data_IF_648103488655
#
_entry.id   IF_648103488655
#
_cell.length_a   1.000
_cell.length_b   1.000
_cell.length_c   1.000
_cell.angle_alpha   90.00
_cell.angle_beta   90.00
_cell.angle_gamma   90.00
#
_symmetry.space_group_name_H-M   'P 1'
#
loop_
_entity.id
_entity.type
_entity.pdbx_description
1 polymer ?
#
# COMPACT_ATOMS: atom_id res chain seq x y z
N UNK A 1 -1.65 0.29 -23.71
CA UNK A 1 -1.22 1.16 -22.21
C UNK A 1 -0.92 0.03 -21.36
N UNK A 2 0.36 0.44 -21.10
CA UNK A 2 1.27 -0.75 -20.04
C UNK A 2 0.68 -0.82 -18.63
N UNK A 3 0.86 -2.41 -18.47
CA UNK A 3 0.34 -2.63 -16.98
C UNK A 3 1.54 -2.36 -16.07
N UNK A 4 1.04 -1.40 -14.91
CA UNK A 4 2.22 -1.30 -13.60
C UNK A 4 1.08 -1.99 -12.12
N UNK A 5 1.55 -2.90 -11.54
CA UNK A 5 1.67 -2.95 -10.28
C UNK A 5 2.72 -2.82 -9.31
N UNK A 6 2.33 -1.69 -8.62
CA UNK A 6 2.97 -1.67 -7.33
C UNK A 6 3.24 -1.84 -5.83
N UNK A 7 2.38 -3.23 -5.99
CA UNK A 7 1.76 -3.58 -4.51
C UNK A 7 1.36 -4.51 -4.85
N UNK A 8 2.11 -6.01 -4.19
CA UNK A 8 1.76 -7.33 -3.98
C UNK A 8 2.30 -8.34 -3.05
N UNK A 9 2.00 -9.27 -2.47
CA UNK A 9 2.79 -9.82 -1.47
C UNK A 9 2.29 -11.32 -1.94
N UNK A 10 3.36 -12.39 -0.90
CA UNK A 10 3.67 -13.44 -1.24
C UNK A 10 3.38 -14.45 0.17
N UNK A 11 3.69 -15.28 -0.06
CA UNK A 11 3.38 -16.82 0.92
C UNK A 11 4.04 -16.44 2.20
N UNK A 12 5.01 -15.35 2.20
CA UNK A 12 6.32 -14.93 3.38
C UNK A 12 5.08 -13.98 4.33
N UNK A 13 4.34 -13.48 4.22
CA UNK A 13 3.41 -12.82 5.08
C UNK A 13 2.56 -13.79 5.72
N UNK A 14 2.73 -14.96 5.66
CA UNK A 14 1.62 -15.94 6.61
C UNK A 14 0.38 -16.26 5.94
N UNK A 15 0.03 -14.93 5.60
CA UNK A 15 -1.61 -15.28 5.02
C UNK A 15 -2.05 -14.80 3.53
N UNK A 16 -0.60 -14.87 3.15
CA UNK A 16 -0.62 -14.98 1.27
C UNK A 16 -0.45 -16.18 0.48
N UNK A 17 -0.04 -16.22 -0.36
CA UNK A 17 -0.27 -17.36 -1.42
C UNK A 17 0.95 -17.30 -2.71
N UNK A 18 1.61 -18.61 -2.53
CA UNK A 18 2.50 -18.43 -3.60
C UNK A 18 3.98 -18.15 -3.41
N UNK A 19 5.23 -18.05 -4.10
CA UNK A 19 6.81 -17.78 -4.55
C UNK A 19 6.85 -16.37 -5.39
N UNK A 20 8.05 -15.87 -4.78
CA UNK A 20 7.98 -14.68 -5.31
C UNK A 20 7.84 -15.37 -7.10
N UNK A 21 8.57 -16.44 -7.25
CA UNK A 21 8.46 -16.81 -8.64
C UNK A 21 7.29 -16.86 -9.37
N UNK A 22 6.23 -17.47 -8.26
CA UNK A 22 4.71 -17.76 -8.90
C UNK A 22 4.56 -16.14 -9.21
N UNK A 23 4.13 -15.20 -8.13
CA UNK A 23 3.97 -14.27 -8.44
C UNK A 23 4.16 -13.26 -9.40
N UNK A 24 5.73 -13.68 -9.55
CA UNK A 24 6.13 -12.77 -11.33
C UNK A 24 6.09 -13.49 -12.35
N UNK A 25 5.59 -14.90 -12.37
CA UNK A 25 5.65 -15.57 -13.24
C UNK A 25 3.79 -15.17 -13.98
N UNK A 26 3.14 -14.99 -12.98
CA UNK A 26 1.79 -14.51 -12.84
C UNK A 26 1.40 -13.36 -13.60
N UNK A 27 2.09 -12.67 -13.30
CA UNK A 27 2.67 -10.90 -13.91
C UNK A 27 3.01 -10.77 -15.22
N UNK A 28 3.69 -11.59 -15.36
CA UNK A 28 4.48 -11.53 -16.78
C UNK A 28 3.48 -12.33 -17.99
N UNK A 29 2.31 -13.11 -17.02
CA UNK A 29 1.38 -14.44 -18.35
C UNK A 29 0.35 -12.93 -18.63
N UNK A 30 -0.04 -12.14 -17.63
CA UNK A 30 -0.64 -11.15 -16.99
C UNK A 30 -0.55 -10.10 -18.51
N UNK A 31 0.70 -9.50 -18.53
CA UNK A 31 1.24 -8.73 -19.68
C UNK A 31 1.79 -7.43 -18.57
N UNK A 32 1.82 -7.40 -17.52
CA UNK A 32 2.86 -6.31 -16.45
C UNK A 32 3.99 -6.25 -16.54
N UNK A 33 4.04 -5.04 -17.07
CA UNK A 33 5.45 -4.33 -17.47
C UNK A 33 6.31 -4.25 -16.28
N UNK A 34 5.59 -3.73 -15.23
CA UNK A 34 6.20 -2.89 -13.70
C UNK A 34 5.43 -3.79 -12.73
N UNK A 35 6.24 -4.47 -12.05
CA UNK A 35 6.03 -5.51 -10.63
C UNK A 35 6.82 -4.95 -9.69
N UNK A 36 6.58 -4.39 -8.92
CA UNK A 36 6.76 -4.27 -7.14
C UNK A 36 6.60 -5.20 -6.03
N UNK A 37 7.07 -6.22 -6.09
CA UNK A 37 6.90 -7.02 -5.03
C UNK A 37 7.33 -6.38 -3.41
N UNK A 38 6.10 -6.29 -2.58
CA UNK A 38 6.37 -5.64 -1.70
C UNK A 38 5.41 -6.08 0.14
N UNK A 39 6.69 -7.19 -0.09
CA UNK A 39 6.18 -8.24 1.17
C UNK A 39 5.38 -7.13 2.80
N UNK A 40 4.99 -7.83 3.33
CA UNK A 40 5.02 -6.94 4.57
C UNK A 40 6.18 -7.16 5.30
N UNK A 41 6.32 -5.48 5.95
CA UNK A 41 8.02 -5.20 6.27
C UNK A 41 8.22 -6.00 7.87
N UNK A 42 9.45 -6.52 8.40
CA UNK A 42 8.99 -7.18 9.40
C UNK A 42 8.21 -6.64 10.51
N UNK A 43 7.41 -7.21 11.79
CA UNK A 43 7.10 -6.60 12.42
C UNK A 43 7.21 -7.26 13.90
N UNK A 44 6.97 -6.62 15.30
CA UNK A 44 7.71 -7.12 16.54
C UNK A 44 6.72 -8.20 16.96
N UNK A 45 6.82 -8.90 18.03
CA UNK A 45 5.57 -9.75 18.69
C UNK A 45 4.55 -9.06 19.07
N UNK A 46 5.04 -7.71 18.99
CA UNK A 46 3.89 -7.04 19.79
C UNK A 46 2.63 -6.67 18.92
N UNK A 47 2.84 -6.86 17.43
CA UNK A 47 1.83 -6.46 16.57
C UNK A 47 1.70 -7.93 15.78
N UNK A 48 2.41 -9.13 15.63
CA UNK A 48 2.83 -9.99 15.37
C UNK A 48 2.80 -11.48 15.73
N UNK A 49 2.25 -11.52 17.08
CA UNK A 49 2.04 -12.51 17.84
C UNK A 49 2.08 -13.86 17.58
N UNK A 50 1.61 -13.99 16.66
CA UNK A 50 1.60 -15.59 15.60
C UNK A 50 2.30 -15.71 14.43
N UNK A 51 2.84 -14.66 13.97
CA UNK A 51 3.96 -14.81 12.74
C UNK A 51 3.14 -14.80 11.09
N UNK A 52 1.94 -14.62 11.36
CA UNK A 52 0.97 -14.62 10.44
C UNK A 52 0.63 -13.20 9.60
N UNK A 53 1.08 -12.38 9.92
CA UNK A 53 0.80 -10.76 9.71
C UNK A 53 2.24 -10.06 8.75
N UNK A 54 3.12 -10.24 8.58
CA UNK A 54 4.24 -9.85 8.30
C UNK A 54 5.61 -11.00 8.19
N UNK A 55 6.38 -10.87 7.08
CA UNK A 55 7.63 -11.65 6.51
C UNK A 55 8.37 -11.98 7.73
N UNK A 56 8.69 -12.88 8.27
CA UNK A 56 9.98 -12.78 9.35
C UNK A 56 11.06 -12.12 8.97
N UNK A 57 12.01 -11.33 9.71
CA UNK A 57 13.20 -10.83 9.28
C UNK A 57 14.05 -11.24 8.73
N UNK A 58 14.45 -13.13 9.13
CA UNK A 58 15.49 -13.76 9.17
C UNK A 58 15.24 -14.34 7.27
N UNK A 59 14.09 -13.98 7.08
CA UNK A 59 13.48 -14.20 4.99
C UNK A 59 14.35 -13.04 4.53
N UNK A 60 14.06 -11.73 4.84
CA UNK A 60 14.68 -10.66 4.02
C UNK A 60 15.52 -10.98 2.95
N UNK A 61 16.57 -11.48 3.35
CA UNK A 61 17.72 -11.70 2.51
C UNK A 61 17.63 -12.83 1.35
N UNK A 62 16.78 -14.16 1.65
CA UNK A 62 16.34 -14.44 0.92
C UNK A 62 14.93 -14.21 -0.16
N UNK A 63 13.99 -13.21 0.45
CA UNK A 63 13.46 -12.78 -0.28
C UNK A 63 13.68 -11.57 -1.36
N UNK A 64 14.98 -10.79 -0.94
CA UNK A 64 15.43 -10.40 -1.69
C UNK A 64 16.70 -10.91 -3.00
N UNK A 65 17.30 -12.23 -2.77
CA UNK A 65 17.63 -13.26 -3.76
C UNK A 65 16.60 -13.71 -4.47
N UNK A 66 15.15 -13.77 -4.08
CA UNK A 66 14.51 -14.27 -5.18
C UNK A 66 13.86 -13.38 -6.39
N UNK A 67 14.01 -12.18 -5.67
CA UNK A 67 13.69 -11.22 -6.54
C UNK A 67 14.89 -10.99 -7.52
N UNK A 68 16.11 -10.94 -7.23
CA UNK A 68 17.06 -10.79 -8.24
C UNK A 68 17.05 -12.19 -8.92
N UNK A 69 17.06 -13.20 -8.88
CA UNK A 69 16.69 -14.23 -9.54
C UNK A 69 15.76 -14.00 -10.87
N UNK A 70 14.33 -13.44 -9.89
CA UNK A 70 13.30 -13.40 -10.96
C UNK A 70 14.00 -11.94 -12.05
N UNK A 71 14.62 -11.39 -11.94
CA UNK A 71 14.97 -9.77 -12.53
C UNK A 71 15.44 -10.53 -13.66
N UNK A 72 16.77 -11.53 -13.47
CA UNK A 72 17.70 -12.49 -13.99
C UNK A 72 16.91 -12.98 -15.10
N UNK A 73 15.95 -13.64 -14.87
CA UNK A 73 15.18 -14.72 -15.39
C UNK A 73 14.07 -13.92 -16.94
N UNK A 74 13.39 -12.72 -16.24
CA UNK A 74 12.73 -11.84 -17.15
C UNK A 74 12.87 -10.61 -17.09
N UNK A 75 14.54 -10.47 -17.81
CA UNK A 75 14.90 -9.43 -18.17
C UNK A 75 13.85 -8.06 -19.19
N UNK A 76 12.88 -8.62 -19.71
CA UNK A 76 11.80 -7.59 -20.22
C UNK A 76 11.01 -7.12 -19.10
N UNK A 77 10.79 -7.12 -17.98
CA UNK A 77 9.85 -6.73 -17.16
C UNK A 77 10.59 -5.92 -16.33
N UNK A 78 10.35 -4.86 -15.64
CA UNK A 78 10.91 -3.91 -14.56
C UNK A 78 9.86 -4.83 -13.50
N UNK A 79 11.10 -5.55 -12.72
CA UNK A 79 10.74 -5.89 -11.10
C UNK A 79 11.21 -5.09 -10.44
N UNK A 80 10.98 -4.82 -9.07
CA UNK A 80 11.48 -3.94 -8.08
C UNK A 80 11.51 -5.01 -7.33
N UNK A 81 12.44 -4.53 -6.26
CA UNK A 81 12.02 -4.92 -4.36
C UNK A 81 11.61 -4.09 -3.61
N UNK A 82 10.61 -4.22 -2.93
CA UNK A 82 9.68 -3.53 -1.89
C UNK A 82 9.18 -4.21 -0.70
N UNK A 83 9.01 -3.22 0.12
CA UNK A 83 8.29 -3.55 1.32
C UNK A 83 6.99 -2.86 1.54
N UNK A 84 5.87 -3.60 2.32
CA UNK A 84 4.73 -2.56 3.06
C UNK A 84 5.40 -2.36 4.43
N UNK A 85 5.75 -1.18 4.64
CA UNK A 85 6.14 -1.13 6.19
C UNK A 85 5.00 -0.19 6.78
N UNK A 86 4.71 -1.03 8.28
CA UNK A 86 3.46 -0.62 8.76
C UNK A 86 4.11 0.91 9.42
N UNK A 87 3.32 2.13 9.62
CA UNK A 87 3.55 2.87 10.54
C UNK A 87 2.91 2.66 11.82
N UNK A 88 3.27 3.01 12.80
CA UNK A 88 3.54 2.30 14.08
C UNK A 88 3.28 3.65 15.11
N UNK A 89 3.48 4.60 14.75
CA UNK A 89 3.36 5.99 15.59
C UNK A 89 4.09 5.59 16.74
N UNK A 90 3.32 6.60 17.87
CA UNK A 90 3.68 5.88 19.21
C UNK A 90 4.17 4.77 19.86
N UNK A 91 3.30 3.74 19.29
CA UNK A 91 3.26 2.47 19.34
C UNK A 91 4.69 1.79 18.72
N UNK A 92 5.63 2.49 18.26
CA UNK A 92 6.76 1.90 17.47
C UNK A 92 7.50 1.60 18.34
N UNK A 93 8.20 0.20 18.32
CA UNK A 93 8.84 -0.32 19.02
C UNK A 93 10.29 -0.94 18.88
N UNK A 94 10.31 -0.87 17.51
CA UNK A 94 11.43 -1.67 15.99
C UNK A 94 12.49 -0.37 16.53
N UNK A 95 13.57 -1.16 16.85
CA UNK A 95 15.13 0.22 16.94
C UNK A 95 15.32 0.46 15.33
N UNK A 96 15.79 2.07 15.04
CA UNK A 96 16.04 2.29 13.89
C UNK A 96 16.91 1.32 12.95
N UNK A 97 17.92 0.30 13.52
CA UNK A 97 18.22 -0.71 12.91
C UNK A 97 17.44 -1.55 11.86
N UNK A 98 16.21 -2.10 13.17
CA UNK A 98 15.15 -2.95 13.12
C UNK A 98 14.52 -2.15 11.57
N UNK A 99 14.39 -0.89 11.49
CA UNK A 99 13.54 -0.24 10.43
C UNK A 99 14.20 0.06 9.58
N UNK A 100 15.49 -0.69 8.99
CA UNK A 100 16.74 -0.57 8.01
C UNK A 100 15.90 -1.00 6.85
N UNK A 101 15.36 -0.02 5.06
CA UNK A 101 14.83 -0.32 4.46
C UNK A 101 15.72 0.19 3.12
N UNK A 102 16.43 0.58 3.59
CA UNK A 102 17.92 1.12 2.36
C UNK A 102 18.26 0.03 1.03
N UNK A 103 18.03 -1.41 1.87
CA UNK A 103 18.09 -2.79 0.59
C UNK A 103 17.01 -2.72 -0.13
N UNK A 104 15.46 -2.05 -0.13
CA UNK A 104 14.33 -2.21 -0.96
C UNK A 104 14.61 -1.13 -2.18
N UNK A 105 14.06 -1.15 -3.35
CA UNK A 105 13.87 0.04 -4.45
C UNK A 105 12.92 0.88 -4.01
N UNK A 106 11.81 0.29 -3.67
CA UNK A 106 10.40 0.69 -3.15
C UNK A 106 9.99 -0.04 -1.67
N UNK A 107 9.75 1.35 -1.11
CA UNK A 107 8.84 1.36 0.47
C UNK A 107 7.39 1.51 0.04
N UNK A 108 6.53 1.10 0.69
CA UNK A 108 5.12 1.81 0.95
C UNK A 108 4.99 2.45 2.23
N UNK A 109 4.45 2.87 2.58
CA UNK A 109 4.17 3.14 3.96
C UNK A 109 2.13 3.17 4.20
N UNK A 110 1.97 2.23 5.25
CA UNK A 110 0.81 1.43 5.37
C UNK A 110 0.43 2.01 7.05
N UNK A 111 -1.03 2.51 7.45
CA UNK A 111 -1.29 2.43 8.47
C UNK A 111 -2.48 1.77 8.62
N UNK A 112 -2.12 0.31 9.24
CA UNK A 112 -3.14 -0.50 9.60
C UNK A 112 -3.64 -0.81 11.35
N UNK A 113 -2.88 0.08 12.15
CA UNK A 113 -2.56 0.00 13.09
C UNK A 113 -3.08 0.89 13.68
N UNK A 114 -3.53 1.50 15.12
CA UNK A 114 -4.27 1.95 15.91
C UNK A 114 -3.86 1.84 17.40
N UNK A 115 -2.41 2.31 17.86
CA UNK A 115 -1.90 1.83 19.11
C UNK A 115 -1.93 -0.04 18.37
N UNK A 116 -2.13 -0.49 19.10
CA UNK A 116 -1.35 -2.58 18.66
C UNK A 116 -3.32 -2.79 17.85
N UNK A 117 -3.77 -2.19 17.83
CA UNK A 117 -5.25 -2.87 17.61
C UNK A 117 -5.22 -2.52 15.84
N UNK A 118 -5.48 -4.17 15.00
CA UNK A 118 -5.74 -4.35 13.97
C UNK A 118 -6.76 -3.20 12.93
N UNK A 119 -6.94 -2.19 12.15
CA UNK A 119 -8.04 -1.63 11.91
C UNK A 119 -9.04 -2.07 10.74
N UNK A 120 -8.19 -3.16 10.69
CA UNK A 120 -9.02 -3.80 8.93
C UNK A 120 -8.96 -5.15 9.09
N UNK A 121 -8.68 -5.65 10.48
CA UNK A 121 -9.03 -7.24 10.41
C UNK A 121 -10.30 -7.42 10.84
N UNK A 122 -11.09 -8.17 10.47
CA UNK A 122 -12.34 -8.54 10.49
C UNK A 122 -12.73 -9.83 11.86
N UNK A 123 -11.57 -10.34 12.04
CA UNK A 123 -11.70 -11.18 13.36
C UNK A 123 -11.86 -10.04 14.44
N UNK A 124 -11.33 -9.24 14.73
CA UNK A 124 -11.04 -8.27 15.68
C UNK A 124 -11.87 -7.05 15.55
N UNK A 125 -13.26 -7.02 14.81
CA UNK A 125 -13.89 -5.40 14.61
C UNK A 125 -14.67 -5.02 15.64
N UNK A 126 -14.53 -5.54 16.93
CA UNK A 126 -14.95 -5.19 17.68
C UNK A 126 -15.16 -4.06 17.76
N UNK A 127 -14.02 -3.55 18.12
CA UNK A 127 -14.22 -1.70 18.42
C UNK A 127 -14.69 -0.98 17.79
N UNK A 128 -15.14 -1.28 16.50
CA UNK A 128 -15.68 -0.48 15.42
C UNK A 128 -17.03 -0.47 16.02
N UNK A 129 -17.70 -1.37 16.34
CA UNK A 129 -19.10 -1.38 16.72
C UNK A 129 -19.43 -0.67 17.96
N UNK A 130 -18.61 -0.10 19.01
CA UNK A 130 -18.85 0.95 19.90
C UNK A 130 -19.59 2.05 19.68
N UNK A 131 -20.56 3.00 20.10
CA UNK A 131 -21.17 3.96 19.73
C UNK A 131 -19.95 5.25 19.38
N UNK A 132 -20.58 5.84 18.04
CA UNK A 132 -19.86 6.56 17.98
C UNK A 132 -18.16 6.12 17.50
N UNK A 133 -17.50 4.88 17.37
CA UNK A 133 -16.10 4.85 17.05
C UNK A 133 -16.10 4.97 15.62
N UNK A 134 -16.58 5.46 14.74
CA UNK A 134 -16.29 5.07 13.18
C UNK A 134 -16.12 6.80 13.45
N UNK A 135 -16.95 7.55 14.04
CA UNK A 135 -16.25 9.14 13.88
C UNK A 135 -14.95 9.30 14.32
N UNK A 136 -14.67 8.54 15.79
CA UNK A 136 -13.40 8.59 16.20
C UNK A 136 -12.10 8.06 15.53
N UNK A 137 -12.46 6.83 15.06
CA UNK A 137 -11.20 5.92 14.15
C UNK A 137 -10.83 6.75 13.20
N UNK A 138 -11.97 7.05 12.50
CA UNK A 138 -11.81 7.52 10.89
C UNK A 138 -10.77 8.96 11.42
N UNK A 139 -11.09 9.83 12.30
CA UNK A 139 -10.11 10.91 12.94
C UNK A 139 -8.52 10.16 13.18
N UNK A 140 -8.61 9.36 14.59
CA UNK A 140 -7.61 9.18 14.71
C UNK A 140 -6.32 8.62 13.00
N UNK A 141 -7.07 7.60 12.62
CA UNK A 141 -6.61 7.09 11.21
C UNK A 141 -5.93 8.21 10.57
N UNK A 142 -6.83 9.26 10.24
CA UNK A 142 -5.82 10.34 9.35
C UNK A 142 -4.90 10.99 9.95
N UNK A 143 -5.10 11.54 11.19
CA UNK A 143 -4.13 11.93 12.04
C UNK A 143 -2.72 11.25 12.33
N UNK A 144 -3.01 9.64 12.16
CA UNK A 144 -1.85 8.85 11.84
C UNK A 144 -1.60 8.57 10.50
N UNK A 145 -2.09 8.92 9.81
CA UNK A 145 -1.86 8.67 8.48
C UNK A 145 -1.07 10.14 8.03
N UNK A 146 -1.49 11.61 8.25
CA UNK A 146 -0.93 12.56 8.22
C UNK A 146 0.24 12.46 8.52
N UNK A 147 0.74 12.04 9.65
CA UNK A 147 1.77 12.49 10.65
C UNK A 147 2.62 11.35 10.02
N UNK A 148 2.39 9.87 9.38
CA UNK A 148 3.13 9.09 8.47
C UNK A 148 3.49 9.96 7.15
N UNK A 149 2.79 10.46 6.32
CA UNK A 149 3.24 11.36 5.24
C UNK A 149 4.33 12.69 5.45
N UNK A 150 4.00 12.97 6.70
CA UNK A 150 5.21 13.72 7.37
C UNK A 150 6.73 13.30 7.89
N UNK A 151 6.19 12.55 8.53
CA UNK A 151 7.35 11.65 8.98
C UNK A 151 9.10 11.67 7.94
N UNK A 152 9.97 11.68 8.85
CA UNK A 152 11.00 11.84 7.88
C UNK A 152 11.66 10.38 7.64
N UNK A 153 10.91 9.25 7.75
CA UNK A 153 11.31 8.04 7.76
C UNK A 153 10.68 7.75 6.28
N UNK A 154 11.40 6.53 5.57
CA UNK A 154 11.18 6.46 4.30
C UNK A 154 9.97 5.77 3.72
N UNK A 155 9.77 6.63 3.50
CA UNK A 155 7.62 5.76 2.46
C UNK A 155 7.74 6.78 0.66
N UNK A 156 8.33 5.81 -0.19
CA UNK A 156 7.85 6.14 -1.52
C UNK A 156 6.39 6.46 -1.74
N UNK A 157 5.52 5.30 -1.26
CA UNK A 157 4.14 5.63 -1.62
C UNK A 157 3.40 5.52 -0.56
N UNK A 158 2.66 6.27 0.11
CA UNK A 158 1.24 5.88 0.79
C UNK A 158 0.20 5.04 0.43
N UNK A 159 0.10 3.97 0.96
CA UNK A 159 -0.90 2.70 0.28
C UNK A 159 -2.00 2.63 0.93
N UNK A 160 -3.33 2.45 -0.02
CA UNK A 160 -4.90 2.54 0.31
C UNK A 160 -4.76 3.56 1.35
N UNK A 161 -5.25 4.84 1.13
CA UNK A 161 -5.36 6.03 1.88
C UNK A 161 -6.71 6.20 2.71
N UNK A 162 -7.42 5.16 2.18
CA UNK A 162 -9.03 5.67 3.08
C UNK A 162 -9.53 3.99 3.55
N UNK A 163 -8.48 3.16 4.24
CA UNK A 163 -8.42 2.02 4.63
C UNK A 163 -9.63 1.65 5.61
N UNK A 164 -9.57 2.25 6.55
CA UNK A 164 -11.12 2.61 7.57
C UNK A 164 -12.04 2.57 6.73
N UNK A 165 -12.61 2.77 5.85
CA UNK A 165 -13.72 2.09 5.04
C UNK A 165 -14.14 0.66 4.69
N UNK A 166 -12.80 -0.57 4.70
CA UNK A 166 -12.84 -1.74 4.36
C UNK A 166 -13.59 -2.29 4.93
N UNK A 167 -14.00 -2.44 6.05
CA UNK A 167 -15.47 -3.20 6.76
C UNK A 167 -16.58 -2.50 7.06
N UNK A 168 -16.71 -1.71 5.80
CA UNK A 168 -18.13 -0.57 5.21
C UNK A 168 -18.58 0.41 6.76
N UNK A 169 -17.59 0.73 7.32
CA UNK A 169 -17.53 1.60 8.44
C UNK A 169 -17.55 3.12 8.00
N UNK A 170 -18.27 4.08 8.01
CA UNK A 170 -18.12 5.25 7.89
C UNK A 170 -18.26 6.00 9.03
N UNK A 171 -17.45 7.83 9.22
CA UNK A 171 -18.03 8.48 10.32
C UNK A 171 -19.63 9.35 9.67
N UNK A 172 -20.03 10.02 10.37
CA UNK A 172 -21.52 10.48 10.49
C UNK A 172 -21.22 11.76 9.58
N UNK A 173 -19.83 12.50 9.90
CA UNK A 173 -19.54 13.85 9.32
C UNK A 173 -19.12 13.49 7.88
N UNK A 174 -19.54 15.13 7.27
CA UNK A 174 -18.20 15.06 5.61
C UNK A 174 -16.75 14.50 5.90
N UNK A 175 -16.50 13.87 4.96
CA UNK A 175 -14.83 13.87 4.68
C UNK A 175 -13.56 14.27 4.26
N UNK A 176 -14.92 15.35 3.15
CA UNK A 176 -13.58 16.69 2.47
C UNK A 176 -12.24 17.13 3.08
N UNK A 177 -13.17 17.90 4.54
CA UNK A 177 -11.97 18.16 5.51
C UNK A 177 -10.47 17.64 5.87
N UNK A 178 -11.15 15.97 5.81
CA UNK A 178 -10.35 15.20 6.18
C UNK A 178 -9.15 14.98 5.11
N UNK A 179 -9.76 14.84 4.11
CA UNK A 179 -9.36 14.56 2.48
C UNK A 179 -8.60 15.53 2.01
N UNK A 180 -8.88 16.74 2.28
CA UNK A 180 -7.83 17.86 1.94
C UNK A 180 -6.80 18.06 3.15
N UNK A 181 -6.39 17.46 3.91
CA UNK A 181 -5.71 17.43 4.95
C UNK A 181 -4.66 16.66 4.41
N UNK A 182 -5.08 15.19 4.03
CA UNK A 182 -4.13 14.05 3.59
C UNK A 182 -3.95 14.48 2.50
N UNK A 183 -4.44 15.03 1.44
CA UNK A 183 -3.51 15.81 0.25
C UNK A 183 -2.52 16.93 0.32
N UNK A 184 -2.24 17.79 1.71
CA UNK A 184 -1.73 18.57 1.99
C UNK A 184 -0.40 17.82 2.57
N UNK A 185 -0.58 17.05 3.44
CA UNK A 185 0.08 16.34 4.33
C UNK A 185 1.22 15.27 3.19
N UNK A 186 0.60 14.72 1.98
CA UNK A 186 0.95 13.66 1.48
C UNK A 186 1.68 15.10 0.17
N UNK A 187 1.24 15.73 -0.20
CA UNK A 187 2.11 17.17 -1.28
C UNK A 187 3.43 17.81 -0.20
N UNK A 188 3.16 17.89 0.96
CA UNK A 188 4.43 18.51 1.74
C UNK A 188 5.34 17.39 2.45
N UNK A 189 5.00 16.02 1.96
CA UNK A 189 6.12 15.04 2.49
C UNK A 189 6.72 15.27 1.18
N UNK A 190 6.35 15.16 0.13
CA UNK A 190 6.66 14.61 -1.53
C UNK A 190 6.79 13.06 -1.61
N UNK A 191 5.11 12.77 -1.00
CA UNK A 191 4.73 11.55 -1.56
C UNK A 191 4.20 11.11 -2.41
N UNK A 192 3.96 10.11 -2.59
CA UNK A 192 3.65 9.11 -3.80
C UNK A 192 1.99 8.96 -2.83
N UNK A 193 0.87 8.43 -3.55
CA UNK A 193 -0.09 8.05 -3.10
C UNK A 193 -0.67 6.60 -4.34
N UNK A 194 -1.54 5.69 -3.68
CA UNK A 194 -1.97 4.65 -4.72
C UNK A 194 -3.30 4.70 -4.42
N UNK A 195 -3.50 4.18 -6.12
CA UNK A 195 -5.26 3.65 -6.42
C UNK A 195 -4.56 2.02 -6.46
N UNK A 196 -5.07 1.40 -4.58
CA UNK A 196 -5.30 0.10 -4.48
C UNK A 196 -6.56 -0.52 -4.82
N UNK A 197 -6.73 -1.28 -5.84
CA UNK A 197 -7.66 -2.29 -6.59
C UNK A 197 -8.38 -3.47 -5.35
N UNK A 198 -7.41 -3.94 -4.13
CA UNK A 198 -8.20 -4.78 -3.02
C UNK A 198 -9.86 -4.45 -2.59
N UNK A 199 -9.97 -3.28 -2.56
CA UNK A 199 -10.63 -2.57 -2.04
C UNK A 199 -12.26 -3.20 -2.63
N UNK A 200 -12.13 -2.65 -3.85
CA UNK A 200 -13.27 -3.39 -4.80
C UNK A 200 -13.80 -4.87 -4.51
N UNK A 201 -13.16 -5.81 -3.90
CA UNK A 201 -13.82 -7.05 -3.10
C UNK A 201 -14.18 -7.01 -1.67
N UNK A 202 -14.07 -6.01 -0.92
CA UNK A 202 -14.19 -6.00 0.41
C UNK A 202 -15.24 -5.37 0.69
N UNK A 203 -15.41 -5.34 1.68
CA UNK A 203 -17.32 -4.70 2.30
C UNK A 203 -17.58 -2.92 1.35
N UNK A 204 -16.82 -2.88 1.53
CA UNK A 204 -16.85 -1.46 0.92
C UNK A 204 -16.89 -0.84 -0.27
N UNK A 205 -16.95 -2.33 -1.54
CA UNK A 205 -16.96 -2.78 -2.32
C UNK A 205 -16.73 -1.44 -3.90
N UNK A 206 -15.50 -0.40 -3.03
CA UNK A 206 -14.86 0.63 -3.86
C UNK A 206 -13.46 0.36 -3.53
N UNK A 207 -12.55 0.77 -4.48
CA UNK A 207 -11.13 0.58 -4.36
C UNK A 207 -10.61 1.82 -3.02
N UNK A 208 -9.60 1.78 -3.49
CA UNK A 208 -8.80 2.70 -2.37
C UNK A 208 -7.86 3.75 -3.27
N UNK A 209 -8.17 4.86 -2.91
CA UNK A 209 -8.54 5.89 -2.26
C UNK A 209 -10.14 5.97 -3.10
N UNK A 210 -11.22 6.18 -2.25
CA UNK A 210 -12.54 6.99 -2.89
C UNK A 210 -12.24 8.26 -4.28
N UNK A 211 -12.83 7.88 -5.18
CA UNK A 211 -12.91 9.19 -6.22
C UNK A 211 -12.73 10.89 -5.46
N UNK A 212 -13.30 11.05 -4.15
CA UNK A 212 -13.21 12.33 -4.04
C UNK A 212 -12.14 12.74 -3.34
N UNK A 213 -10.97 11.38 -2.54
CA UNK A 213 -10.12 11.55 -2.12
C UNK A 213 -8.79 11.53 -3.18
N UNK A 214 -9.04 10.74 -4.41
CA UNK A 214 -8.25 10.70 -5.24
C UNK A 214 -7.75 12.05 -6.04
N UNK A 215 -9.23 12.74 -6.12
CA UNK A 215 -9.26 14.27 -6.66
C UNK A 215 -8.69 15.38 -6.05
N UNK A 216 -8.90 15.01 -4.64
CA UNK A 216 -7.68 15.45 -3.47
C UNK A 216 -6.64 16.12 -3.90
N UNK A 217 -6.11 14.76 -3.71
CA UNK A 217 -4.34 14.21 -4.23
C UNK A 217 -4.15 15.04 -5.62
N UNK A 218 -5.03 14.45 -6.74
CA UNK A 218 -4.69 15.16 -7.77
C UNK A 218 -4.34 16.48 -7.71
N UNK A 219 -5.46 17.58 -7.18
CA UNK A 219 -5.79 19.27 -7.12
C UNK A 219 -4.39 19.51 -5.91
N UNK A 220 -4.00 18.78 -5.14
CA UNK A 220 -2.59 19.29 -4.70
C UNK A 220 -1.54 19.00 -4.72
N UNK A 221 -1.35 18.32 -6.76
CA UNK A 221 -0.31 17.87 -7.26
C UNK A 221 0.70 16.63 -6.80
N UNK A 222 -0.16 15.87 -6.12
CA UNK A 222 0.64 14.19 -5.55
C UNK A 222 0.50 13.66 -6.66
N UNK A 223 1.47 12.85 -6.56
CA UNK A 223 1.92 11.71 -7.67
C UNK A 223 1.10 10.58 -7.74
N UNK A 224 0.62 9.59 -8.33
CA UNK A 224 -0.12 8.58 -8.35
C UNK A 224 0.16 7.00 -8.85
N UNK A 225 0.37 6.23 -8.08
CA UNK A 225 0.56 4.88 -8.99
C UNK A 225 -1.02 3.85 -8.72
N UNK A 226 -0.17 2.58 -9.41
CA UNK A 226 -1.56 1.45 -9.12
C UNK A 226 -0.76 0.05 -8.12
N UNK A 227 -2.08 -0.38 -7.13
CA UNK A 227 -1.22 -1.23 -6.35
C UNK A 227 -2.53 -2.45 -6.50
N UNK A 228 -2.21 -3.79 -6.58
CA UNK A 228 -3.89 -4.71 -6.38
C UNK A 228 -3.48 -5.28 -5.04
N UNK A 229 -2.20 -5.26 -4.22
CA UNK A 229 -2.23 -5.78 -2.71
C UNK A 229 -3.16 -7.10 -3.07
N UNK A 230 -2.58 -7.61 -4.24
CA UNK A 230 -2.39 -8.97 -4.48
C UNK A 230 -2.05 -10.34 -3.44
N UNK A 231 -2.73 -10.57 -2.61
CA UNK A 231 -2.11 -11.64 -1.59
C UNK A 231 -2.17 -13.17 -2.40
N UNK A 232 -2.90 -13.16 -3.62
CA UNK A 232 -2.36 -14.53 -4.39
C UNK A 232 -2.64 -14.26 -5.64
N UNK A 233 -1.15 -14.53 -6.45
CA UNK A 233 -0.59 -14.87 -7.86
C UNK A 233 -1.90 -14.69 -8.66
N UNK A 234 -3.05 -15.25 -8.57
CA UNK A 234 -4.12 -15.55 -9.83
C UNK A 234 -4.24 -13.87 -9.79
N UNK A 235 -4.43 -12.87 -8.69
CA UNK A 235 -5.02 -11.47 -8.50
C UNK A 235 -4.65 -10.00 -8.74
N UNK A 236 -3.01 -10.86 -9.46
CA UNK A 236 -1.87 -10.05 -9.22
C UNK A 236 -1.87 -8.84 -10.33
N UNK A 237 -2.97 -9.02 -11.54
CA UNK A 237 -3.43 -7.66 -12.44
C UNK A 237 -4.87 -7.44 -12.24
N UNK A 238 -5.63 -7.79 -10.94
CA UNK A 238 -6.68 -7.67 -10.94
C UNK A 238 -7.31 -6.07 -10.64
N UNK A 239 -8.28 -5.36 -11.48
CA UNK A 239 -8.65 -4.47 -11.23
C UNK A 239 -7.82 -2.59 -11.85
N UNK A 240 -6.31 -3.01 -12.77
CA UNK A 240 -5.48 -2.46 -13.18
C UNK A 240 -6.16 -1.47 -14.03
N UNK A 241 -7.15 -2.15 -14.93
CA UNK A 241 -7.48 -1.03 -15.38
C UNK A 241 -8.45 -0.13 -15.49
N UNK A 242 -9.78 -0.59 -14.51
CA UNK A 242 -10.39 0.27 -13.73
C UNK A 242 -9.66 1.51 -12.67
N UNK A 243 -8.93 1.04 -12.46
CA UNK A 243 -7.83 2.10 -11.48
C UNK A 243 -7.15 2.61 -12.48
N UNK A 244 -6.82 2.69 -13.46
CA UNK A 244 -7.24 3.82 -14.68
C UNK A 244 -7.76 4.42 -14.93
N UNK A 245 -8.87 3.93 -14.83
CA UNK A 245 -10.28 4.48 -15.41
C UNK A 245 -10.10 5.18 -13.98
N UNK A 246 -10.25 5.06 -12.81
CA UNK A 246 -10.69 5.89 -11.37
C UNK A 246 -9.26 6.93 -11.57
N UNK A 247 -8.19 6.90 -11.73
CA UNK A 247 -7.12 7.89 -12.19
C UNK A 247 -7.87 8.99 -12.82
N UNK A 248 -7.95 8.52 -14.33
CA UNK A 248 -8.36 9.58 -15.44
C UNK A 248 -10.02 10.31 -14.70
N UNK A 249 -10.39 10.02 -14.36
CA UNK A 249 -11.90 10.69 -13.63
C UNK A 249 -11.05 11.94 -12.36
N UNK A 250 -10.33 11.18 -11.53
CA UNK A 250 -10.27 12.06 -10.95
C UNK A 250 -9.27 13.15 -11.34
N UNK A 251 -8.37 13.22 -12.62
CA UNK A 251 -7.51 14.12 -13.38
C UNK A 251 -6.37 13.91 -13.67
N UNK A 252 -5.88 12.46 -13.71
CA UNK A 252 -4.67 11.88 -13.82
C UNK A 252 -4.51 11.30 -15.38
N UNK A 253 -3.47 12.01 -16.25
CA UNK A 253 -3.26 11.48 -16.92
C UNK A 253 -2.23 10.33 -17.14
N UNK A 254 -1.33 10.24 -16.10
CA UNK A 254 -0.61 9.03 -16.15
C UNK A 254 -0.41 8.44 -14.93
N UNK A 255 0.44 7.23 -14.91
CA UNK A 255 0.40 6.24 -13.59
C UNK A 255 2.10 6.41 -13.16
N UNK A 256 2.83 7.38 -12.17
CA UNK A 256 3.88 7.20 -11.46
C UNK A 256 4.34 5.96 -11.06
N UNK A 257 5.43 5.75 -11.51
CA UNK A 257 5.76 4.31 -10.93
C UNK A 257 7.53 4.96 -9.99
N UNK A 258 7.00 4.71 -8.28
CA UNK A 258 8.65 4.40 -7.85
C UNK A 258 9.82 3.98 -8.50
N UNK A 259 10.88 3.68 -8.61
CA UNK A 259 12.30 3.54 -8.96
C UNK A 259 13.39 3.47 -7.44
N UNK A 260 14.10 3.15 -7.73
CA UNK A 260 15.04 2.75 -6.49
C UNK A 260 15.81 3.64 -6.46
N UNK A 261 16.26 4.56 -5.07
CA UNK A 261 16.79 5.57 -5.00
C UNK A 261 15.90 6.74 -4.77
N UNK A 262 14.53 6.95 -4.79
CA UNK A 262 13.43 7.93 -4.76
C UNK A 262 13.50 8.32 -6.12
N UNK A 263 14.11 7.52 -7.56
CA UNK A 263 13.27 8.23 -8.45
C UNK A 263 12.21 8.08 -8.46
N UNK A 264 11.59 8.69 -9.75
CA UNK A 264 10.05 8.37 -10.46
C UNK A 264 10.23 8.16 -12.01
N UNK A 265 9.61 7.17 -12.46
CA UNK A 265 9.23 7.22 -14.32
C UNK A 265 7.46 7.85 -14.25
N UNK A 266 7.02 8.23 -15.58
CA UNK A 266 5.42 8.93 -15.48
C UNK A 266 5.12 7.97 -16.57
N UNK A 267 3.90 6.82 -16.97
CA UNK A 267 3.61 6.50 -18.37
C UNK A 267 2.25 7.03 -18.27
N UNK A 268 2.17 6.85 -19.32
CA UNK A 268 -0.06 7.43 -19.94
C UNK A 268 -0.30 6.05 -19.30
N UNK A 269 -1.61 6.52 -19.04
CA UNK A 269 -2.61 5.76 -19.06
C UNK A 269 -3.96 6.26 -19.86
N UNK A 270 -3.59 7.15 -21.02
CA UNK A 270 -4.76 7.43 -22.03
C UNK A 270 -4.33 6.69 -23.34
#
# INVERSE_FOLDING_TARGET
MPLVNTHSHTALCGHGEGTVAELVAAADAAGIEVLAVTEHFPLSGAFDPRGDEAMPRESVAGYLADIDRARAERPHMTILSGCEMDWLGAAEDRTPAERDTSRFDVVLGSVHFLGTWGIDNEDIEGPWLEPGAPDRIWRQYVDEWCAMAASPDRFDVLSHPDLPKKLGHFPTYPLEPLYARMAEAARAGGRMVEVNTAGAVKRCAEMYPTLKLLSAFHRAGVPCTVGTDAHNPVDVAFGIREAYELMARAGYDCVTIPLAHGERRELSIQ
#
